data_IF_871393857377
#
_entry.id   IF_871393857377
#
_cell.length_a   1.000
_cell.length_b   1.000
_cell.length_c   1.000
_cell.angle_alpha   90.00
_cell.angle_beta   90.00
_cell.angle_gamma   90.00
#
_symmetry.space_group_name_H-M   'P 1'
#
loop_
_entity.id
_entity.type
_entity.pdbx_description
1 polymer ?
#
# COMPACT_ATOMS: atom_id res chain seq x y z
N UNK A 1 4.59 13.39 14.19
CA UNK A 1 4.48 13.28 12.46
C UNK A 1 4.00 12.91 12.09
N UNK A 2 3.46 13.38 10.56
CA UNK A 2 2.28 12.93 9.68
C UNK A 2 2.76 11.74 8.73
N UNK A 3 2.25 10.94 9.38
CA UNK A 3 2.11 9.61 8.62
C UNK A 3 2.09 9.48 7.62
N UNK A 4 2.65 9.25 6.31
CA UNK A 4 2.03 9.05 5.35
C UNK A 4 1.92 7.51 4.52
N UNK A 5 0.86 7.31 4.09
CA UNK A 5 1.19 6.16 3.53
C UNK A 5 0.96 5.91 2.04
N UNK A 6 0.92 4.39 1.86
CA UNK A 6 1.43 4.40 0.41
C UNK A 6 0.37 3.11 -0.09
N UNK A 7 -0.64 3.42 -1.22
CA UNK A 7 -1.30 2.22 -1.98
C UNK A 7 -0.13 1.27 -2.93
N UNK A 8 0.07 0.25 -2.31
CA UNK A 8 0.52 -1.22 -3.09
C UNK A 8 -0.18 -1.72 -4.00
N UNK A 9 -0.34 -2.55 -4.84
CA UNK A 9 -0.57 -4.03 -5.35
C UNK A 9 0.01 -4.49 -6.12
N UNK A 10 -0.09 -6.10 -6.55
CA UNK A 10 0.65 -6.61 -7.40
C UNK A 10 1.64 -6.18 -8.92
N UNK A 11 0.42 -4.79 -9.36
CA UNK A 11 1.22 -4.23 -10.26
C UNK A 11 2.19 -2.84 -9.97
N UNK A 12 2.34 -3.27 -8.88
CA UNK A 12 3.62 -1.98 -8.07
C UNK A 12 2.95 -0.78 -7.26
N UNK A 13 3.03 0.53 -6.96
CA UNK A 13 2.39 1.65 -6.18
C UNK A 13 2.03 2.14 -6.84
N UNK A 14 0.55 2.53 -6.66
CA UNK A 14 -0.85 3.44 -7.16
C UNK A 14 -0.43 4.42 -6.86
N UNK A 15 -0.37 4.82 -5.31
CA UNK A 15 -0.93 6.29 -4.70
C UNK A 15 -0.43 6.50 -3.33
N UNK A 16 0.12 7.59 -3.11
CA UNK A 16 0.63 7.95 -2.16
C UNK A 16 -0.53 9.15 -1.30
N UNK A 17 -1.26 8.42 0.00
CA UNK A 17 -1.87 9.05 0.67
C UNK A 17 -1.72 9.67 2.05
N UNK A 18 -2.40 11.02 2.27
CA UNK A 18 -1.93 11.55 3.41
C UNK A 18 -2.43 11.58 5.14
N UNK A 19 -3.07 10.32 5.14
CA UNK A 19 -4.03 10.09 6.06
C UNK A 19 -4.40 8.54 6.14
N UNK A 20 -4.32 7.78 7.08
CA UNK A 20 -4.47 7.04 7.65
C UNK A 20 -6.05 6.14 7.07
N UNK A 21 -7.47 7.37 7.47
CA UNK A 21 -8.51 6.78 7.05
C UNK A 21 -8.58 7.04 5.34
N UNK A 22 -8.24 8.04 4.89
CA UNK A 22 -8.26 7.90 3.31
C UNK A 22 -7.80 6.75 2.72
N UNK A 23 -6.58 6.14 3.30
CA UNK A 23 -5.84 4.96 2.60
C UNK A 23 -6.50 3.92 3.06
N UNK A 24 -7.18 3.81 4.08
CA UNK A 24 -8.41 2.71 5.05
C UNK A 24 -9.67 2.87 3.49
N UNK A 25 -9.87 3.81 3.26
CA UNK A 25 -11.49 3.98 1.95
C UNK A 25 -10.78 4.05 0.40
N UNK A 26 -9.41 4.06 0.42
CA UNK A 26 -9.35 3.74 -1.25
C UNK A 26 -8.94 2.08 -1.19
N UNK A 27 -8.70 1.73 -0.70
CA UNK A 27 -8.52 0.20 -0.21
C UNK A 27 -10.11 -0.42 0.08
N UNK A 28 -10.97 0.00 -0.03
CA UNK A 28 -12.33 -0.74 0.22
C UNK A 28 -12.35 -0.45 -1.44
N UNK A 29 -12.24 0.91 -1.57
CA UNK A 29 -12.89 0.64 -3.12
C UNK A 29 -11.95 -0.06 -4.04
N UNK A 30 -10.23 -0.15 -4.10
CA UNK A 30 -10.20 -1.35 -4.90
C UNK A 30 -10.95 -2.97 -4.58
N UNK A 31 -10.61 -2.98 -3.41
CA UNK A 31 -10.83 -4.60 -3.19
C UNK A 31 -12.91 -4.68 -4.10
N UNK A 32 -13.57 -3.34 -3.89
CA UNK A 32 -15.09 -3.14 -4.60
C UNK A 32 -14.39 -3.49 -6.05
N UNK A 33 -13.26 -3.09 -6.45
CA UNK A 33 -13.37 -3.06 -8.04
C UNK A 33 -12.74 -4.38 -8.60
N UNK A 34 -12.04 -5.53 -7.15
CA UNK A 34 -11.88 -7.03 -7.53
C UNK A 34 -10.46 -6.50 -7.11
N UNK A 35 -9.83 -5.12 -6.98
CA UNK A 35 -8.05 -4.92 -6.93
C UNK A 35 -7.37 -5.60 -5.42
N UNK A 36 -6.39 -6.49 -5.43
CA UNK A 36 -5.70 -6.41 -4.16
C UNK A 36 -4.83 -5.46 -4.10
N UNK A 37 -5.25 -4.50 -3.07
CA UNK A 37 -4.27 -3.32 -2.58
C UNK A 37 -3.91 -3.43 -1.39
N UNK A 38 -2.73 -3.02 -0.97
CA UNK A 38 -2.49 -2.81 0.44
C UNK A 38 -1.71 -1.51 1.11
N UNK A 39 -1.85 -1.23 2.27
CA UNK A 39 -2.07 0.00 3.19
C UNK A 39 -0.11 -0.20 3.29
N UNK A 40 1.09 0.47 3.04
CA UNK A 40 2.29 0.25 3.36
C UNK A 40 2.85 1.54 3.75
N UNK A 41 4.11 1.77 5.07
CA UNK A 41 4.11 2.68 5.37
C UNK A 41 5.23 3.68 3.88
N UNK A 42 5.89 5.06 4.17
CA UNK A 42 6.12 5.07 3.38
C UNK A 42 7.55 5.06 3.49
N UNK A 43 8.08 4.08 4.39
CA UNK A 43 9.50 3.97 4.16
C UNK A 43 9.22 2.23 3.91
N UNK A 44 8.45 1.84 4.24
CA UNK A 44 8.01 0.34 3.39
C UNK A 44 8.13 0.37 2.11
N UNK A 45 7.71 1.69 1.68
CA UNK A 45 7.33 1.98 -0.12
C UNK A 45 8.90 2.21 -0.62
N UNK A 46 10.03 2.82 -0.19
CA UNK A 46 11.17 3.39 -0.17
C UNK A 46 11.96 2.04 0.03
N UNK A 47 11.81 1.09 0.85
CA UNK A 47 12.78 -0.25 1.11
C UNK A 47 12.06 -1.21 -0.56
N UNK A 48 11.25 -0.88 -0.53
CA UNK A 48 10.79 -2.02 -1.77
C UNK A 48 11.52 -1.20 -3.35
N UNK A 49 11.44 0.09 -3.29
CA UNK A 49 11.83 0.98 -4.43
C UNK A 49 13.35 0.99 -4.80
N UNK A 50 14.13 1.13 -3.43
CA UNK A 50 15.79 1.39 -3.82
C UNK A 50 16.24 -0.34 -3.41
N UNK A 51 15.61 -1.43 -2.62
CA UNK A 51 16.49 -2.61 -2.89
C UNK A 51 16.34 -3.72 -3.86
N UNK A 52 15.51 -3.25 -4.66
CA UNK A 52 14.69 -4.37 -5.16
C UNK A 52 14.13 -6.17 -4.36
N UNK A 53 13.42 -5.22 -3.80
CA UNK A 53 13.14 -6.30 -2.59
C UNK A 53 11.52 -6.64 -2.83
N UNK A 54 11.01 -7.95 -2.80
CA UNK A 54 9.30 -8.19 -3.51
C UNK A 54 9.15 -7.94 -1.96
N UNK A 55 7.58 -6.92 -2.24
CA UNK A 55 6.50 -6.67 -1.36
C UNK A 55 6.50 -8.60 -0.65
N UNK A 56 6.40 -8.27 0.51
CA UNK A 56 6.20 -9.60 1.29
C UNK A 56 4.51 -9.88 1.71
N UNK A 57 3.81 -10.42 0.50
CA UNK A 57 2.10 -10.56 1.13
C UNK A 57 1.70 -11.14 2.67
N UNK A 58 0.77 -10.32 3.14
CA UNK A 58 0.71 -10.90 4.94
C UNK A 58 -0.01 -12.21 3.80
N UNK A 59 0.37 -13.41 4.64
CA UNK A 59 -0.49 -14.63 5.02
C UNK A 59 -1.78 -14.71 5.98
N UNK A 60 -3.13 -14.81 5.72
CA UNK A 60 -3.94 -14.98 6.61
C UNK A 60 -4.22 -16.33 6.76
N UNK A 61 -3.99 -17.36 7.95
CA UNK A 61 -3.95 -18.59 7.89
C UNK A 61 -5.07 -19.00 8.86
#
# INVERSE_FOLDING_TARGET
MKDKYVIYTKNGFLENVLSRDEAIEKIKQYHEHGVDAYIISETEAKRIQEGDEEFHLPKWE
#
